data_IF_280989721853
#
_entry.id   IF_280989721853
#
_cell.length_a   1.000
_cell.length_b   1.000
_cell.length_c   1.000
_cell.angle_alpha   90.00
_cell.angle_beta   90.00
_cell.angle_gamma   90.00
#
_symmetry.space_group_name_H-M   'P 1'
#
loop_
_entity.id
_entity.type
_entity.pdbx_description
1 polymer ?
#
# COMPACT_ATOMS: atom_id res chain seq x y z
N UNK A 1 5.66 16.05 30.28
CA UNK A 1 5.04 16.43 29.14
C UNK A 1 5.23 17.56 28.29
N UNK A 2 6.22 18.28 28.42
CA UNK A 2 6.58 19.47 28.02
C UNK A 2 7.64 19.88 26.93
N UNK A 3 8.31 18.35 26.60
CA UNK A 3 9.77 18.67 25.41
C UNK A 3 9.42 17.63 24.22
N UNK A 4 8.09 17.67 23.86
CA UNK A 4 7.56 16.91 22.43
C UNK A 4 6.76 17.78 21.70
N UNK A 5 6.54 18.91 22.32
CA UNK A 5 5.52 19.69 21.13
C UNK A 5 6.16 20.48 19.89
N UNK A 6 7.69 20.38 19.63
CA UNK A 6 8.34 20.76 18.29
C UNK A 6 9.25 20.28 17.65
N UNK A 7 8.07 19.41 16.68
CA UNK A 7 8.45 18.79 15.29
C UNK A 7 6.90 18.97 14.62
N UNK A 8 6.83 18.96 13.63
CA UNK A 8 5.59 18.62 12.52
C UNK A 8 4.47 19.76 12.70
N UNK A 9 4.94 21.08 11.90
CA UNK A 9 3.25 21.36 10.79
C UNK A 9 3.81 21.06 9.76
N UNK A 10 2.86 20.49 9.15
CA UNK A 10 3.76 20.35 7.34
C UNK A 10 2.39 19.80 7.27
N UNK A 11 1.45 19.82 7.00
CA UNK A 11 0.53 19.39 5.69
C UNK A 11 -1.20 19.95 6.01
N UNK A 12 -0.84 21.49 5.87
CA UNK A 12 -2.25 22.30 6.14
C UNK A 12 -2.49 22.12 4.72
N UNK A 13 -3.43 21.07 4.06
CA UNK A 13 -4.46 21.51 2.78
C UNK A 13 -5.33 22.32 3.15
N UNK A 14 -5.54 24.05 2.65
CA UNK A 14 -6.24 24.94 2.50
C UNK A 14 -7.05 24.30 1.70
N UNK A 15 -8.46 24.01 2.24
CA UNK A 15 -9.36 23.44 1.76
C UNK A 15 -10.44 25.37 1.89
N UNK A 16 -10.90 25.66 1.00
CA UNK A 16 -11.42 26.74 0.83
C UNK A 16 -13.11 26.41 1.94
N UNK A 17 -13.23 25.89 2.87
CA UNK A 17 -14.08 25.60 3.57
C UNK A 17 -14.65 26.81 4.46
N UNK A 18 -15.49 27.46 5.44
CA UNK A 18 -16.05 27.91 6.22
C UNK A 18 -15.07 27.90 7.59
N UNK A 19 -15.24 28.26 8.34
CA UNK A 19 -14.48 27.91 9.89
C UNK A 19 -15.05 26.75 10.39
N UNK A 20 -16.32 26.84 10.67
CA UNK A 20 -17.54 26.10 10.96
C UNK A 20 -17.59 24.20 10.30
N UNK A 21 -16.93 24.46 9.18
CA UNK A 21 -17.08 23.08 8.02
C UNK A 21 -15.24 22.23 8.88
N UNK A 22 -14.59 23.26 9.24
CA UNK A 22 -13.44 22.69 9.66
C UNK A 22 -13.62 22.62 10.93
N UNK A 23 -14.32 22.79 11.85
CA UNK A 23 -14.65 22.20 13.33
C UNK A 23 -15.92 21.19 13.43
N UNK A 24 -16.58 20.65 12.44
CA UNK A 24 -17.52 20.21 11.87
C UNK A 24 -16.21 18.57 11.53
N UNK A 25 -15.75 18.82 10.54
CA UNK A 25 -14.45 17.72 10.10
C UNK A 25 -13.86 17.18 11.56
N UNK A 26 -13.71 18.12 12.45
CA UNK A 26 -12.71 17.80 13.42
C UNK A 26 -13.62 16.93 14.24
N UNK A 27 -14.93 17.45 14.46
CA UNK A 27 -15.67 16.26 15.68
C UNK A 27 -16.26 15.51 15.27
N UNK A 28 -16.68 15.17 13.92
CA UNK A 28 -16.20 14.07 13.23
C UNK A 28 -15.51 12.91 13.61
N UNK A 29 -14.24 13.13 12.90
CA UNK A 29 -13.03 12.89 13.34
C UNK A 29 -12.58 12.30 14.70
N UNK A 30 -12.94 13.15 15.67
CA UNK A 30 -13.00 12.68 17.07
C UNK A 30 -14.32 11.69 17.36
N UNK A 31 -15.14 11.36 16.87
CA UNK A 31 -16.01 10.17 16.90
C UNK A 31 -17.36 11.19 17.75
N UNK A 32 -17.57 12.10 17.75
CA UNK A 32 -18.79 13.19 18.22
C UNK A 32 -19.57 12.31 17.54
N UNK A 33 -20.92 12.07 17.98
CA UNK A 33 -22.47 11.82 17.97
C UNK A 33 -23.43 12.62 18.12
N UNK A 34 -22.83 13.55 18.72
CA UNK A 34 -24.23 14.61 19.14
C UNK A 34 -24.67 15.58 18.14
N UNK A 35 -25.69 16.53 18.84
CA UNK A 35 -26.66 17.16 17.57
C UNK A 35 -25.96 18.63 17.42
N UNK A 36 -25.10 19.11 17.84
CA UNK A 36 -23.58 19.91 16.94
C UNK A 36 -23.12 19.57 15.70
N UNK A 37 -23.38 18.55 14.83
CA UNK A 37 -22.86 17.85 13.88
C UNK A 37 -23.31 18.40 12.49
N UNK A 38 -24.14 19.46 12.58
CA UNK A 38 -24.69 20.11 11.43
C UNK A 38 -24.09 21.41 11.80
N UNK A 39 -23.90 22.26 10.47
CA UNK A 39 -23.44 23.68 10.40
C UNK A 39 -24.65 24.31 11.00
N UNK A 40 -25.68 24.21 10.37
CA UNK A 40 -27.28 25.04 10.75
C UNK A 40 -27.24 24.55 11.94
N UNK A 41 -26.69 24.01 13.29
CA UNK A 41 -26.91 23.83 14.95
C UNK A 41 -25.79 24.56 15.19
N UNK A 42 -24.15 24.20 14.47
CA UNK A 42 -23.64 24.26 15.04
C UNK A 42 -22.80 26.36 15.09
N UNK A 43 -23.69 27.06 14.87
CA UNK A 43 -23.58 28.11 14.09
C UNK A 43 -24.20 29.19 15.65
N UNK A 44 -25.08 28.89 15.36
CA UNK A 44 -26.18 29.45 16.92
C UNK A 44 -25.84 28.96 18.25
N UNK A 45 -25.25 27.68 18.21
CA UNK A 45 -24.65 27.26 19.36
C UNK A 45 -23.14 27.95 19.65
N UNK A 46 -22.70 28.00 18.58
CA UNK A 46 -21.17 29.22 18.59
C UNK A 46 -21.58 30.17 19.08
N UNK A 47 -22.60 30.73 18.66
CA UNK A 47 -23.02 32.47 18.71
C UNK A 47 -23.52 32.55 20.45
N UNK A 48 -23.88 31.62 20.92
CA UNK A 48 -24.79 31.72 22.10
C UNK A 48 -23.90 31.53 23.19
N UNK A 49 -23.07 30.38 22.96
CA UNK A 49 -22.28 29.72 24.05
C UNK A 49 -22.48 29.11 25.27
N UNK A 50 -21.33 29.64 26.28
CA UNK A 50 -22.14 28.73 27.21
C UNK A 50 -23.73 29.11 27.80
N UNK A 51 -24.23 29.84 26.75
CA UNK A 51 -25.55 29.97 27.16
C UNK A 51 -26.61 28.91 26.55
N UNK A 52 -26.31 28.46 25.39
CA UNK A 52 -26.32 27.06 24.96
C UNK A 52 -26.23 25.91 25.79
N UNK A 53 -27.37 25.26 26.04
CA UNK A 53 -27.03 24.25 27.10
C UNK A 53 -26.30 22.63 25.90
N UNK A 54 -26.77 22.70 24.30
CA UNK A 54 -25.79 22.05 23.40
C UNK A 54 -24.15 21.88 23.06
N UNK A 55 -24.18 23.42 23.95
CA UNK A 55 -22.51 24.15 23.61
C UNK A 55 -22.09 23.88 24.71
N UNK A 56 -22.55 23.44 26.22
CA UNK A 56 -21.92 22.93 27.52
C UNK A 56 -22.41 21.47 27.40
N UNK A 57 -23.11 21.07 26.87
CA UNK A 57 -22.79 19.66 26.55
C UNK A 57 -21.67 18.90 25.74
N UNK A 58 -20.99 19.35 24.48
CA UNK A 58 -20.23 19.67 23.96
C UNK A 58 -18.67 19.52 24.49
N UNK A 59 -18.98 20.93 25.28
CA UNK A 59 -17.69 20.84 26.08
C UNK A 59 -17.35 19.84 26.95
N UNK A 60 -18.62 19.39 27.72
CA UNK A 60 -18.23 18.47 28.64
C UNK A 60 -18.14 17.22 28.13
N UNK A 61 -18.44 16.73 26.95
CA UNK A 61 -18.41 15.71 26.32
C UNK A 61 -16.58 15.60 25.80
N UNK A 62 -15.99 16.72 25.74
CA UNK A 62 -14.88 16.81 25.16
C UNK A 62 -14.21 16.78 26.43
N UNK A 63 -14.25 17.39 27.92
CA UNK A 63 -14.19 17.08 28.41
C UNK A 63 -13.66 15.98 29.05
N UNK A 64 -14.62 15.13 29.22
CA UNK A 64 -14.85 13.44 29.61
C UNK A 64 -14.69 12.70 28.49
N UNK A 65 -13.81 13.03 27.57
CA UNK A 65 -13.24 12.10 26.72
C UNK A 65 -11.57 12.51 26.83
N UNK A 66 -10.98 13.32 27.06
CA UNK A 66 -9.91 14.27 27.86
C UNK A 66 -9.46 13.36 29.00
N UNK A 67 -10.00 13.71 30.14
CA UNK A 67 -10.35 13.10 31.51
C UNK A 67 -10.48 11.14 31.56
N UNK A 68 -11.15 10.54 30.19
CA UNK A 68 -10.78 9.04 30.49
C UNK A 68 -9.41 8.55 29.87
N UNK A 69 -8.84 9.95 28.92
CA UNK A 69 -7.50 9.49 28.34
C UNK A 69 -6.52 10.00 28.98
N UNK A 70 -6.51 10.94 29.69
CA UNK A 70 -5.64 11.72 30.36
C UNK A 70 -5.81 11.65 31.80
N UNK A 71 -4.47 11.42 32.63
CA UNK A 71 -5.09 11.40 34.48
C UNK A 71 -4.67 12.84 35.07
N UNK A 72 -6.54 13.41 34.79
CA UNK A 72 -6.33 14.22 35.44
C UNK A 72 -7.34 14.47 36.63
N UNK A 73 -7.10 15.23 37.52
CA UNK A 73 -8.14 14.98 38.45
C UNK A 73 -9.44 16.20 38.26
N UNK A 74 -9.52 17.20 37.49
CA UNK A 74 -10.96 18.35 37.30
C UNK A 74 -11.23 17.19 36.28
N UNK A 75 -12.81 17.64 36.54
CA UNK A 75 -13.96 17.49 35.36
C UNK A 75 -14.93 18.33 35.49
N UNK A 76 -15.45 18.40 34.35
CA UNK A 76 -16.46 19.28 33.64
C UNK A 76 -17.53 18.73 33.46
N UNK A 77 -18.83 19.05 34.57
CA UNK A 77 -20.02 18.48 34.57
C UNK A 77 -21.34 19.40 34.03
N UNK A 78 -22.35 18.87 33.88
CA UNK A 78 -23.12 19.74 33.42
C UNK A 78 -24.69 19.32 33.80
N UNK A 79 -24.31 19.29 35.22
CA UNK A 79 -25.41 18.84 36.21
C UNK A 79 -25.64 20.30 37.37
N UNK A 80 -26.50 21.00 36.78
CA UNK A 80 -27.84 21.74 37.40
C UNK A 80 -26.42 22.68 37.74
N UNK A 81 -25.38 23.65 37.50
CA UNK A 81 -24.56 24.35 37.87
C UNK A 81 -24.96 25.63 37.38
N UNK A 82 -24.98 26.93 37.43
CA UNK A 82 -25.43 28.62 37.12
C UNK A 82 -24.59 28.38 35.84
N UNK A 83 -24.39 29.08 35.30
CA UNK A 83 -23.13 29.46 34.17
C UNK A 83 -21.96 29.86 34.74
N UNK A 84 -21.98 30.48 35.97
CA UNK A 84 -20.62 30.72 36.70
C UNK A 84 -20.19 29.39 37.29
N UNK A 85 -21.06 28.93 37.75
CA UNK A 85 -20.29 27.08 37.83
C UNK A 85 -19.00 26.32 36.64
N UNK A 86 -20.45 26.30 35.61
CA UNK A 86 -20.01 25.62 34.24
C UNK A 86 -18.71 26.69 33.61
N UNK A 87 -18.41 27.68 34.11
CA UNK A 87 -17.27 28.47 33.73
C UNK A 87 -16.20 28.16 34.31
N UNK A 88 -16.41 28.29 35.99
CA UNK A 88 -15.22 28.04 36.58
C UNK A 88 -14.68 26.28 36.59
N UNK A 89 -15.40 25.37 36.11
CA UNK A 89 -15.28 24.25 36.00
C UNK A 89 -13.68 23.86 34.63
N UNK A 90 -15.08 24.50 33.51
CA UNK A 90 -13.86 24.64 32.47
C UNK A 90 -12.37 25.29 32.81
N UNK A 91 -12.31 26.56 32.92
CA UNK A 91 -11.23 26.88 33.49
C UNK A 91 -10.34 26.89 34.28
N UNK A 92 -10.69 25.75 35.16
CA UNK A 92 -10.34 24.61 36.24
C UNK A 92 -9.87 24.07 35.51
N UNK A 93 -10.63 22.91 34.46
CA UNK A 93 -9.83 21.86 33.61
C UNK A 93 -8.93 22.77 32.59
N UNK A 94 -8.99 23.28 32.10
CA UNK A 94 -7.99 24.11 31.01
C UNK A 94 -6.50 24.28 31.76
N UNK A 95 -6.49 24.80 33.13
CA UNK A 95 -5.99 25.40 33.78
C UNK A 95 -4.94 23.72 34.37
N UNK A 96 -5.38 22.62 34.45
CA UNK A 96 -4.78 21.48 34.70
C UNK A 96 -4.48 20.99 33.54
N UNK A 97 -4.70 21.52 32.09
CA UNK A 97 -4.12 21.10 30.92
C UNK A 97 -3.10 21.78 30.77
N UNK A 98 -2.54 22.63 31.40
CA UNK A 98 -1.92 23.77 30.96
C UNK A 98 -1.74 24.78 29.87
N UNK A 99 -3.04 25.21 29.92
CA UNK A 99 -3.48 25.50 28.74
C UNK A 99 -2.93 27.34 28.52
N UNK A 100 -2.07 27.47 27.24
CA UNK A 100 -1.08 28.95 27.37
C UNK A 100 -1.96 30.15 27.29
N UNK A 101 -3.23 29.82 26.98
CA UNK A 101 -3.63 31.43 27.11
C UNK A 101 -4.67 32.31 28.34
N UNK A 102 -4.18 32.94 28.43
CA UNK A 102 -4.55 33.35 30.26
C UNK A 102 -5.99 33.52 30.02
N UNK A 103 -6.23 34.40 28.95
CA UNK A 103 -7.76 35.10 28.86
C UNK A 103 -9.00 33.34 28.66
N UNK A 104 -8.45 32.58 28.34
CA UNK A 104 -9.52 31.31 29.09
C UNK A 104 -9.10 30.86 30.82
N UNK A 105 -8.47 31.33 31.19
CA UNK A 105 -8.06 30.84 33.00
C UNK A 105 -7.90 31.55 33.83
N UNK A 106 -7.45 33.06 33.72
CA UNK A 106 -6.62 33.93 34.36
C UNK A 106 -7.74 35.37 34.06
N UNK A 107 -8.18 35.97 35.10
CA UNK A 107 -8.91 37.16 34.94
C UNK A 107 -10.15 37.51 35.66
N UNK A 108 -10.91 37.80 35.61
CA UNK A 108 -12.21 38.14 35.87
C UNK A 108 -13.16 37.14 35.18
N UNK A 109 -13.83 36.62 36.34
CA UNK A 109 -14.80 35.11 35.96
C UNK A 109 -15.80 35.81 34.30
N UNK A 110 -16.41 36.71 34.46
CA UNK A 110 -17.27 37.39 33.39
C UNK A 110 -16.27 37.69 32.24
N UNK A 111 -15.12 38.28 32.30
CA UNK A 111 -14.05 37.86 31.05
C UNK A 111 -13.29 36.75 30.29
N UNK A 112 -13.58 35.71 30.94
CA UNK A 112 -13.29 34.23 30.95
C UNK A 112 -14.25 33.56 29.37
N UNK A 113 -13.16 32.78 28.42
CA UNK A 113 -14.07 32.12 27.81
C UNK A 113 -15.52 33.00 26.60
N UNK A 114 -14.81 34.40 26.64
CA UNK A 114 -15.43 35.66 25.87
C UNK A 114 -15.37 34.84 24.12
N UNK A 115 -14.08 34.64 23.91
CA UNK A 115 -14.49 33.97 22.38
C UNK A 115 -14.58 32.47 22.85
N UNK A 116 -15.39 32.22 21.96
CA UNK A 116 -16.18 30.73 22.32
C UNK A 116 -15.58 29.80 21.56
N UNK A 117 -14.98 30.21 20.22
CA UNK A 117 -14.29 29.20 19.36
C UNK A 117 -12.91 29.13 20.08
N UNK A 118 -12.49 29.38 20.89
CA UNK A 118 -10.93 29.56 21.27
C UNK A 118 -10.83 28.07 22.24
N UNK A 119 -11.82 27.84 23.10
CA UNK A 119 -11.79 27.42 23.92
C UNK A 119 -12.06 25.78 23.57
N UNK A 120 -13.40 25.85 22.33
CA UNK A 120 -13.72 24.60 21.23
C UNK A 120 -12.23 23.98 20.24
N UNK A 121 -11.72 24.82 19.82
CA UNK A 121 -10.74 24.51 19.23
C UNK A 121 -9.91 23.71 19.96
N UNK A 122 -9.02 24.61 21.14
CA UNK A 122 -8.14 24.39 22.35
C UNK A 122 -8.46 22.71 22.92
N UNK A 123 -9.94 22.36 23.11
CA UNK A 123 -10.24 21.02 23.66
C UNK A 123 -10.26 20.05 22.58
N UNK A 124 -10.70 19.89 21.49
CA UNK A 124 -10.81 19.32 20.18
C UNK A 124 -9.53 18.85 20.50
N UNK A 125 -8.02 19.97 19.96
CA UNK A 125 -6.73 20.12 19.65
C UNK A 125 -6.24 18.76 20.70
N UNK A 126 -6.46 19.15 22.14
CA UNK A 126 -5.99 18.70 23.04
C UNK A 126 -6.52 17.03 22.78
N UNK A 127 -7.71 16.46 22.87
CA UNK A 127 -8.35 15.67 22.89
C UNK A 127 -7.76 14.43 21.77
N UNK A 128 -7.41 15.27 20.60
CA UNK A 128 -6.80 15.09 19.56
C UNK A 128 -5.24 14.47 19.48
N UNK A 129 -4.72 15.40 20.69
CA UNK A 129 -3.00 15.18 21.02
C UNK A 129 -3.23 14.01 21.97
N UNK A 130 -4.28 13.76 22.79
CA UNK A 130 -4.11 12.50 23.84
C UNK A 130 -4.31 11.32 22.72
N UNK A 131 -5.28 11.34 22.11
CA UNK A 131 -5.71 10.04 21.53
C UNK A 131 -4.40 9.49 20.46
N UNK A 132 -3.53 11.05 19.85
CA UNK A 132 -2.31 10.53 19.40
C UNK A 132 -1.25 9.80 20.31
N UNK A 133 -1.47 10.49 21.55
CA UNK A 133 -0.33 9.68 22.45
C UNK A 133 -0.67 8.50 22.89
N UNK A 134 -1.71 8.33 22.52
CA UNK A 134 -2.22 6.72 23.53
C UNK A 134 -1.89 5.49 22.61
N UNK A 135 -2.30 6.19 21.04
CA UNK A 135 -1.89 5.24 19.76
C UNK A 135 -0.37 5.17 19.83
N UNK A 136 0.32 6.03 19.94
CA UNK A 136 1.62 6.04 20.37
C UNK A 136 2.30 5.20 21.35
N UNK A 137 1.33 4.98 22.85
CA UNK A 137 1.70 4.06 23.74
C UNK A 137 1.31 2.66 23.34
N UNK A 138 0.10 2.20 22.62
CA UNK A 138 -0.11 1.01 22.00
C UNK A 138 1.23 0.71 20.44
N UNK A 139 1.80 1.49 20.25
CA UNK A 139 2.57 1.53 19.07
C UNK A 139 3.81 1.49 19.38
N UNK A 140 4.28 1.94 21.29
CA UNK A 140 5.48 2.20 21.85
C UNK A 140 5.18 1.62 22.90
N UNK A 141 4.92 1.01 23.40
CA UNK A 141 5.77 -0.07 24.68
C UNK A 141 7.20 0.04 23.73
N UNK A 142 8.16 0.75 24.59
CA UNK A 142 9.52 0.51 24.02
C UNK A 142 9.94 -1.23 23.61
N UNK A 143 10.56 -1.32 22.27
CA UNK A 143 11.45 -1.74 22.19
C UNK A 143 11.67 -3.71 22.98
N UNK A 144 12.05 -2.70 23.91
CA UNK A 144 12.23 -4.12 24.86
C UNK A 144 10.72 -4.57 25.79
N UNK A 145 9.83 -3.65 25.75
CA UNK A 145 8.42 -4.18 26.46
C UNK A 145 7.83 -5.14 25.72
N UNK A 146 7.88 -4.85 24.74
CA UNK A 146 7.32 -5.42 23.20
C UNK A 146 8.19 -7.11 23.27
N UNK A 147 9.41 -6.89 23.23
CA UNK A 147 10.01 -7.91 23.18
C UNK A 147 9.89 -9.05 24.76
N UNK A 148 10.11 -8.45 25.80
CA UNK A 148 9.69 -9.12 27.12
C UNK A 148 8.59 -9.47 26.69
N UNK A 149 7.11 -9.08 26.58
CA UNK A 149 6.23 -9.95 26.41
C UNK A 149 5.97 -10.77 25.43
N UNK A 150 6.70 -10.84 24.32
CA UNK A 150 6.52 -12.11 23.44
C UNK A 150 7.02 -13.25 23.93
N UNK A 151 8.72 -12.72 24.70
CA UNK A 151 9.27 -13.37 25.40
C UNK A 151 8.31 -14.63 26.47
N UNK A 152 7.57 -13.59 27.57
CA UNK A 152 6.54 -14.54 28.26
C UNK A 152 5.60 -15.31 27.42
N UNK A 153 5.04 -14.55 26.67
CA UNK A 153 3.98 -15.57 25.69
C UNK A 153 4.51 -16.35 25.45
N UNK A 154 5.98 -16.81 24.77
CA UNK A 154 6.87 -17.89 24.26
C UNK A 154 6.74 -18.67 25.54
N UNK A 155 7.28 -18.37 26.68
CA UNK A 155 7.43 -19.32 27.52
C UNK A 155 6.04 -20.32 28.20
N UNK A 156 5.20 -19.03 28.18
CA UNK A 156 3.55 -19.81 29.02
C UNK A 156 3.09 -20.62 27.73
N UNK A 157 3.15 -20.32 26.30
CA UNK A 157 3.50 -21.42 25.30
C UNK A 157 3.97 -22.89 25.64
N UNK A 158 5.06 -22.43 25.75
CA UNK A 158 5.99 -23.90 25.96
C UNK A 158 5.89 -24.52 27.24
N UNK A 159 4.62 -23.76 28.11
CA UNK A 159 4.84 -24.40 29.90
C UNK A 159 6.46 -24.42 30.39
N UNK A 160 7.05 -23.27 29.98
CA UNK A 160 8.23 -23.32 30.79
C UNK A 160 8.27 -22.07 31.83
N UNK A 161 8.68 -22.57 32.90
CA UNK A 161 8.71 -21.58 33.80
C UNK A 161 8.87 -19.96 33.62
N UNK A 162 7.90 -18.89 34.03
CA UNK A 162 8.33 -17.79 34.04
C UNK A 162 9.66 -16.75 34.61
N UNK A 163 10.20 -16.58 33.65
CA UNK A 163 11.84 -15.73 33.76
C UNK A 163 11.57 -14.74 34.58
N UNK A 164 12.03 -14.90 36.17
CA UNK A 164 12.87 -13.90 37.03
C UNK A 164 13.63 -13.18 36.47
N UNK A 165 15.00 -13.64 35.26
CA UNK A 165 15.41 -12.68 35.34
C UNK A 165 15.21 -11.81 33.64
N UNK A 166 16.18 -10.67 33.77
CA UNK A 166 16.20 -10.08 31.99
C UNK A 166 16.86 -10.64 31.66
N UNK A 167 17.42 -11.30 31.57
CA UNK A 167 18.60 -12.39 30.30
C UNK A 167 17.85 -12.55 29.07
N UNK A 168 17.21 -11.73 28.44
CA UNK A 168 17.04 -12.54 26.85
C UNK A 168 17.59 -13.09 26.36
N UNK A 169 19.12 -13.43 26.37
CA UNK A 169 19.66 -14.76 25.47
C UNK A 169 19.42 -15.93 26.28
N UNK A 170 19.58 -16.06 27.39
CA UNK A 170 19.10 -17.37 28.45
C UNK A 170 17.62 -17.43 28.58
N UNK A 171 16.92 -16.94 28.08
CA UNK A 171 15.40 -16.96 27.77
C UNK A 171 15.35 -18.01 26.36
N UNK A 172 16.11 -17.16 25.45
CA UNK A 172 16.36 -17.83 24.25
C UNK A 172 16.43 -18.74 23.58
N UNK A 173 17.57 -18.97 24.77
CA UNK A 173 18.03 -20.22 24.23
C UNK A 173 17.33 -21.61 25.09
N UNK A 174 16.64 -21.15 26.26
CA UNK A 174 15.85 -22.07 27.08
C UNK A 174 14.68 -22.28 25.85
N UNK A 175 14.09 -21.16 25.77
CA UNK A 175 12.67 -21.34 24.30
C UNK A 175 13.58 -22.79 23.24
N UNK A 176 14.66 -22.45 22.69
CA UNK A 176 15.70 -23.01 21.68
C UNK A 176 15.45 -24.09 21.94
N UNK A 177 15.90 -24.88 23.66
CA UNK A 177 16.05 -26.37 24.07
C UNK A 177 14.69 -27.20 23.84
N UNK A 178 13.94 -26.39 24.23
CA UNK A 178 11.89 -27.13 24.80
C UNK A 178 11.77 -27.22 23.18
N UNK A 179 11.58 -26.60 22.34
CA UNK A 179 11.61 -26.30 20.75
C UNK A 179 12.01 -27.48 20.13
N UNK A 180 13.65 -27.60 20.70
CA UNK A 180 13.95 -28.76 19.47
C UNK A 180 13.62 -30.21 20.35
N UNK A 181 13.34 -30.07 21.59
CA UNK A 181 12.73 -31.22 22.49
C UNK A 181 11.66 -31.72 22.14
N UNK A 182 10.74 -31.10 21.48
CA UNK A 182 9.53 -31.07 21.07
C UNK A 182 9.18 -31.63 19.96
N UNK A 183 9.95 -30.84 18.88
CA UNK A 183 10.01 -31.54 17.62
C UNK A 183 9.69 -32.52 17.21
N UNK A 184 10.62 -33.60 17.48
CA UNK A 184 10.39 -34.75 16.98
C UNK A 184 9.04 -35.67 17.53
N UNK A 185 8.66 -35.09 19.02
CA UNK A 185 7.05 -35.16 19.30
C UNK A 185 5.77 -35.01 18.28
N UNK A 186 6.32 -34.25 17.57
CA UNK A 186 5.08 -33.47 16.56
C UNK A 186 4.88 -34.67 15.88
N UNK A 187 3.64 -35.09 15.39
CA UNK A 187 3.88 -36.16 13.79
C UNK A 187 4.08 -35.17 12.39
N UNK A 188 5.36 -36.22 11.88
CA UNK A 188 6.04 -35.65 11.25
C UNK A 188 5.89 -34.98 9.85
N UNK A 189 4.52 -35.47 9.66
CA UNK A 189 3.72 -35.06 8.44
C UNK A 189 2.92 -33.95 8.47
N UNK A 190 2.98 -32.95 9.32
CA UNK A 190 2.39 -31.85 10.05
C UNK A 190 3.06 -30.59 9.69
N UNK A 191 4.50 -30.91 9.64
CA UNK A 191 5.45 -29.75 9.70
C UNK A 191 6.62 -29.35 8.22
N UNK A 192 6.32 -28.45 7.48
CA UNK A 192 7.21 -29.21 6.23
C UNK A 192 8.77 -28.31 6.46
N UNK A 193 9.47 -28.88 6.14
CA UNK A 193 10.50 -28.45 6.04
C UNK A 193 11.02 -27.10 5.82
N UNK A 194 12.40 -26.57 6.91
CA UNK A 194 12.52 -25.28 6.56
C UNK A 194 12.88 -24.67 5.14
N UNK A 195 12.34 -24.03 4.33
CA UNK A 195 12.78 -23.92 3.09
C UNK A 195 14.60 -23.13 2.55
N UNK A 196 14.97 -22.55 3.76
CA UNK A 196 16.73 -22.50 3.57
C UNK A 196 17.19 -23.32 4.70
N UNK A 197 17.96 -24.66 4.34
CA UNK A 197 18.68 -25.65 4.89
C UNK A 197 20.07 -25.51 5.29
N UNK A 198 20.19 -24.10 4.45
CA UNK A 198 21.82 -24.06 4.30
C UNK A 198 22.19 -23.20 5.69
N UNK A 199 23.24 -23.27 6.21
CA UNK A 199 23.75 -22.45 7.67
C UNK A 199 24.72 -21.34 6.65
N UNK A 200 24.04 -20.19 6.77
CA UNK A 200 24.86 -18.59 6.65
C UNK A 200 25.77 -17.72 6.81
N UNK A 201 26.68 -17.67 6.73
CA UNK A 201 28.13 -17.12 7.27
C UNK A 201 27.67 -15.44 7.19
N UNK A 202 28.11 -15.05 8.00
CA UNK A 202 27.95 -13.48 7.83
C UNK A 202 28.11 -12.54 7.31
N UNK A 203 28.74 -13.06 5.96
CA UNK A 203 29.08 -11.96 4.37
C UNK A 203 27.67 -12.57 3.84
N UNK A 204 27.38 -13.82 3.70
CA UNK A 204 26.20 -14.37 3.11
C UNK A 204 24.94 -13.78 3.75
N UNK A 205 24.97 -13.48 4.94
CA UNK A 205 24.04 -13.20 6.35
C UNK A 205 23.39 -11.35 5.09
N UNK A 206 24.57 -10.95 5.70
CA UNK A 206 25.00 -9.55 5.11
C UNK A 206 24.00 -9.25 3.37
N UNK A 207 24.59 -10.13 2.56
CA UNK A 207 23.68 -10.13 1.16
C UNK A 207 22.95 -10.43 1.17
N UNK A 208 22.30 -11.28 1.93
CA UNK A 208 20.77 -11.65 1.75
C UNK A 208 19.79 -10.50 2.66
N UNK A 209 20.57 -9.68 3.97
CA UNK A 209 20.19 -8.43 3.86
C UNK A 209 19.98 -7.62 2.74
N UNK A 210 21.30 -6.84 1.80
CA UNK A 210 20.63 -6.29 0.98
C UNK A 210 19.76 -6.36 0.00
N UNK A 211 19.62 -7.75 -0.44
CA UNK A 211 18.71 -8.35 -1.10
C UNK A 211 17.09 -8.10 -0.84
N UNK A 212 17.13 -8.10 0.62
CA UNK A 212 15.90 -8.16 1.51
C UNK A 212 15.14 -6.30 0.76
N UNK A 213 15.94 -5.64 1.43
CA UNK A 213 16.15 -4.41 1.42
C UNK A 213 15.45 -3.97 0.07
N UNK A 214 16.32 -4.38 -1.15
CA UNK A 214 15.65 -4.03 -3.04
C UNK A 214 14.88 -4.46 -3.04
N UNK A 215 14.72 -6.04 -2.63
CA UNK A 215 12.84 -6.53 -2.99
C UNK A 215 11.56 -5.34 -2.29
N UNK A 216 12.33 -5.05 -0.80
CA UNK A 216 11.31 -4.48 -0.09
C UNK A 216 11.60 -2.91 -0.57
N UNK A 217 11.83 -2.54 -1.05
CA UNK A 217 11.91 -1.55 -2.26
C UNK A 217 10.85 -1.20 -3.02
N UNK A 218 11.90 -2.53 -3.66
CA UNK A 218 10.54 -2.79 -5.03
C UNK A 218 9.26 -3.21 -5.19
N UNK A 219 8.96 -4.19 -3.93
CA UNK A 219 7.48 -4.32 -3.60
C UNK A 219 6.32 -2.79 -3.42
N UNK A 220 7.55 -2.04 -2.39
CA UNK A 220 6.71 -0.97 -1.72
C UNK A 220 6.32 -0.01 -2.97
N UNK A 221 7.20 0.25 -4.07
CA UNK A 221 7.31 0.83 -5.15
C UNK A 221 5.70 0.17 -5.98
N UNK A 222 5.99 -1.44 -5.80
CA UNK A 222 4.33 -1.59 -6.48
C UNK A 222 3.25 -2.02 -5.62
N UNK A 223 3.10 -1.75 -4.72
CA UNK A 223 2.24 -1.60 -3.48
C UNK A 223 1.70 -0.11 -3.48
N UNK A 224 2.40 0.87 -3.97
CA UNK A 224 2.01 2.09 -4.00
C UNK A 224 1.41 2.12 -5.41
N UNK A 225 1.80 1.95 -6.38
CA UNK A 225 1.04 2.03 -7.73
C UNK A 225 -0.15 1.53 -7.78
N UNK A 226 -0.39 0.12 -6.86
CA UNK A 226 -1.30 -0.56 -6.74
C UNK A 226 -2.95 0.36 -6.38
N UNK A 227 -2.24 0.82 -5.04
CA UNK A 227 -3.10 1.45 -4.33
C UNK A 227 -3.53 2.71 -4.67
N UNK A 228 -2.63 3.36 -5.37
CA UNK A 228 -2.96 4.66 -6.09
C UNK A 228 -3.79 4.48 -7.61
N UNK A 229 -3.47 3.23 -8.60
CA UNK A 229 -4.65 2.86 -9.43
C UNK A 229 -5.87 2.07 -8.86
N UNK A 230 -6.17 1.66 -7.74
CA UNK A 230 -7.23 1.70 -6.67
C UNK A 230 -7.78 3.23 -6.51
N UNK A 231 -6.83 4.06 -5.65
CA UNK A 231 -7.59 5.34 -5.71
C UNK A 231 -8.33 5.81 -6.86
N UNK A 232 -7.80 5.80 -7.72
CA UNK A 232 -7.82 6.73 -9.51
C UNK A 232 -9.38 6.04 -10.02
N UNK A 233 -9.41 4.63 -9.67
CA UNK A 233 -10.36 3.89 -10.11
C UNK A 233 -11.63 4.15 -9.35
N UNK A 234 -11.84 4.16 -8.08
CA UNK A 234 -12.68 4.72 -7.42
C UNK A 234 -12.91 5.79 -7.67
N UNK A 235 -12.28 6.87 -8.28
CA UNK A 235 -12.30 8.61 -8.54
C UNK A 235 -13.16 8.73 -9.88
N UNK A 236 -12.69 7.46 -10.46
CA UNK A 236 -13.36 7.62 -11.76
C UNK A 236 -14.95 7.22 -11.76
N UNK A 237 -15.44 6.12 -10.76
CA UNK A 237 -16.73 6.39 -10.26
C UNK A 237 -17.64 7.71 -10.28
N UNK A 238 -17.50 8.58 -9.70
CA UNK A 238 -17.52 10.11 -9.62
C UNK A 238 -17.68 10.72 -10.74
N UNK A 239 -17.32 10.14 -12.10
CA UNK A 239 -17.26 10.84 -13.20
C UNK A 239 -18.79 10.91 -13.74
N UNK A 240 -19.95 9.98 -13.44
CA UNK A 240 -21.00 9.60 -13.64
C UNK A 240 -21.85 10.62 -12.71
N UNK A 241 -23.12 10.99 -13.33
CA UNK A 241 -23.94 12.15 -12.48
C UNK A 241 -24.85 11.22 -11.55
N UNK A 242 -24.74 10.02 -11.18
CA UNK A 242 -25.56 9.41 -10.60
C UNK A 242 -24.59 8.64 -9.63
N UNK A 243 -23.38 8.86 -9.79
CA UNK A 243 -22.37 8.67 -8.92
C UNK A 243 -22.09 9.97 -8.05
N UNK A 244 -22.09 11.05 -8.29
CA UNK A 244 -21.87 12.07 -7.86
C UNK A 244 -22.75 11.78 -6.50
N UNK A 245 -24.02 11.69 -6.90
CA UNK A 245 -25.00 11.80 -5.75
C UNK A 245 -25.11 10.79 -4.69
N UNK A 246 -23.97 10.33 -4.81
CA UNK A 246 -23.38 8.93 -4.15
C UNK A 246 -21.90 8.89 -3.71
N UNK A 247 -21.08 10.46 -3.50
CA UNK A 247 -20.19 10.10 -3.03
C UNK A 247 -19.76 10.08 -1.70
N UNK A 248 -20.56 10.12 -0.92
CA UNK A 248 -20.50 10.04 0.62
C UNK A 248 -20.85 8.58 1.05
N UNK A 249 -21.42 7.44 0.14
CA UNK A 249 -21.89 6.34 0.30
C UNK A 249 -20.10 5.62 -0.38
N UNK A 250 -19.52 5.66 -1.21
CA UNK A 250 -18.50 5.18 -2.15
C UNK A 250 -17.45 5.75 -0.85
N UNK A 251 -17.36 6.68 -0.70
CA UNK A 251 -16.15 7.67 0.54
C UNK A 251 -16.79 6.89 2.22
N UNK A 252 -17.91 6.56 2.50
CA UNK A 252 -17.78 5.66 3.80
C UNK A 252 -17.46 4.17 3.70
N UNK A 253 -17.69 3.41 2.22
CA UNK A 253 -17.64 1.78 1.95
C UNK A 253 -15.55 2.12 1.75
N UNK A 254 -15.31 2.73 0.93
CA UNK A 254 -14.28 2.82 0.58
C UNK A 254 -13.02 3.23 1.39
N UNK A 255 -12.50 4.38 1.98
CA UNK A 255 -12.04 5.37 3.06
C UNK A 255 -11.78 3.94 4.25
N UNK A 256 -12.45 3.60 4.75
CA UNK A 256 -11.99 2.37 5.75
C UNK A 256 -11.21 1.30 5.12
N UNK A 257 -11.15 0.68 3.85
CA UNK A 257 -10.39 -0.44 3.39
C UNK A 257 -9.01 0.87 2.94
N UNK A 258 -8.80 1.80 2.69
CA UNK A 258 -8.18 2.69 2.04
C UNK A 258 -6.88 2.78 3.16
N UNK A 259 -7.31 3.08 4.30
CA UNK A 259 -6.74 3.37 5.55
C UNK A 259 -6.07 1.68 6.26
N UNK A 260 -6.48 0.97 5.79
CA UNK A 260 -5.79 -0.43 5.95
C UNK A 260 -4.87 -0.93 5.24
N UNK A 261 -4.57 -0.08 3.83
CA UNK A 261 -3.62 -0.70 3.40
C UNK A 261 -2.23 0.06 3.42
N UNK A 262 -1.59 -0.66 3.46
CA UNK A 262 -0.38 -0.23 3.67
C UNK A 262 1.06 -0.28 2.42
N UNK A 263 1.67 0.61 2.44
CA UNK A 263 2.82 0.08 1.02
C UNK A 263 3.83 -0.37 1.28
N UNK A 264 4.13 -0.16 2.66
CA UNK A 264 5.53 -1.04 3.06
C UNK A 264 5.43 -2.27 3.30
N UNK A 265 6.37 -3.24 3.24
CA UNK A 265 6.47 -4.90 3.46
C UNK A 265 6.49 -4.86 4.72
N UNK A 266 6.24 -5.58 5.43
CA UNK A 266 6.42 -6.17 6.56
C UNK A 266 7.39 -7.22 6.59
N UNK A 267 8.46 -7.50 5.62
CA UNK A 267 8.95 -9.30 5.33
C UNK A 267 10.45 -8.69 5.12
N UNK A 268 10.76 -9.50 6.67
CA UNK A 268 12.04 -9.48 7.32
C UNK A 268 12.73 -10.65 7.10
N UNK A 269 14.53 -10.43 7.22
CA UNK A 269 15.13 -11.87 7.17
C UNK A 269 15.03 -13.07 8.38
N UNK A 270 14.27 -12.27 9.18
CA UNK A 270 14.02 -13.64 10.42
C UNK A 270 12.53 -14.55 9.51
N UNK A 271 11.82 -13.83 8.88
CA UNK A 271 10.51 -14.36 7.70
C UNK A 271 11.14 -15.58 6.72
N UNK A 272 12.45 -14.97 6.16
CA UNK A 272 12.99 -15.90 5.45
C UNK A 272 13.74 -16.86 5.71
N UNK A 273 14.22 -16.90 7.24
CA UNK A 273 14.56 -17.50 7.77
C UNK A 273 13.76 -18.88 8.93
N UNK A 274 12.40 -17.97 9.01
CA UNK A 274 11.04 -18.86 9.29
C UNK A 274 10.43 -19.69 7.74
N UNK A 275 11.16 -19.63 6.95
CA UNK A 275 10.21 -20.19 5.76
C UNK A 275 10.21 -21.53 5.55
N UNK A 276 9.23 -21.93 5.07
CA UNK A 276 8.74 -23.88 5.14
C UNK A 276 8.88 -23.77 3.69
N UNK A 277 8.96 -25.11 2.97
CA UNK A 277 9.23 -25.69 1.59
C UNK A 277 7.67 -25.10 0.83
N UNK A 278 6.16 -25.28 1.60
CA UNK A 278 5.36 -25.20 1.17
C UNK A 278 5.37 -23.39 0.50
N UNK A 279 6.32 -22.48 1.48
CA UNK A 279 5.79 -21.12 1.09
C UNK A 279 6.68 -21.13 -0.40
N UNK A 280 7.52 -22.14 -1.00
CA UNK A 280 8.05 -22.17 -2.53
C UNK A 280 6.60 -21.78 -4.01
N UNK A 281 6.02 -22.73 -3.05
CA UNK A 281 4.93 -23.28 -4.03
C UNK A 281 4.02 -22.49 -4.59
N UNK A 282 4.15 -21.75 -5.89
CA UNK A 282 3.39 -20.98 -6.17
C UNK A 282 2.14 -21.22 -6.61
N UNK A 283 1.00 -21.30 -6.06
CA UNK A 283 -0.30 -21.17 -6.41
C UNK A 283 -1.21 -20.41 -6.92
N UNK A 284 -1.37 -20.81 -8.78
CA UNK A 284 -1.95 -19.81 -9.64
C UNK A 284 -3.05 -19.42 -9.01
N UNK A 285 -3.37 -18.10 -8.62
CA UNK A 285 -4.75 -17.27 -8.41
C UNK A 285 -5.64 -17.40 -9.24
N UNK A 286 -5.42 -17.90 -10.28
CA UNK A 286 -6.25 -17.99 -11.19
C UNK A 286 -6.49 -19.75 -11.63
N UNK A 287 -6.14 -20.73 -10.87
CA UNK A 287 -6.34 -21.79 -10.74
C UNK A 287 -8.05 -21.99 -10.28
N UNK A 288 -8.40 -22.99 -10.69
CA UNK A 288 -10.45 -24.02 -10.62
C UNK A 288 -10.47 -23.68 -9.42
N UNK A 289 -9.36 -24.06 -8.51
CA UNK A 289 -9.85 -24.21 -6.99
C UNK A 289 -9.33 -23.02 -6.07
N UNK A 290 -9.14 -22.02 -6.73
CA UNK A 290 -9.17 -20.56 -5.93
C UNK A 290 -10.17 -20.10 -6.51
N UNK A 291 -11.04 -20.24 -7.53
CA UNK A 291 -11.88 -19.65 -8.38
C UNK A 291 -13.06 -20.77 -7.50
N UNK A 292 -13.64 -21.75 -7.24
CA UNK A 292 -14.35 -22.12 -6.60
C UNK A 292 -14.87 -21.41 -5.15
N UNK A 293 -13.16 -21.23 -4.38
CA UNK A 293 -13.42 -20.34 -3.01
C UNK A 293 -13.79 -18.43 -3.08
N UNK A 294 -13.65 -18.04 -4.69
CA UNK A 294 -14.11 -16.93 -4.93
C UNK A 294 -14.82 -15.85 -5.68
N UNK A 295 -16.24 -17.58 -5.47
CA UNK A 295 -17.34 -17.00 -6.29
C UNK A 295 -17.82 -15.86 -6.03
N UNK A 296 -18.33 -14.67 -6.26
CA UNK A 296 -18.95 -13.71 -5.68
C UNK A 296 -20.70 -13.42 -7.15
N UNK A 297 -21.33 -12.56 -6.66
CA UNK A 297 -22.20 -12.15 -7.94
C UNK A 297 -21.76 -11.74 -8.82
N UNK A 298 -20.71 -11.10 -9.17
CA UNK A 298 -20.27 -10.84 -9.99
C UNK A 298 -19.63 -11.69 -11.26
N UNK A 299 -18.75 -12.71 -10.14
CA UNK A 299 -17.96 -13.61 -10.97
C UNK A 299 -18.52 -14.80 -10.62
N UNK A 300 -20.07 -15.12 -11.02
CA UNK A 300 -20.66 -16.05 -11.59
C UNK A 300 -20.78 -17.41 -11.15
N UNK A 301 -19.57 -17.74 -12.74
CA UNK A 301 -19.55 -18.93 -13.87
C UNK A 301 -18.02 -19.07 -13.37
N UNK A 302 -17.94 -20.78 -13.01
CA UNK A 302 -16.52 -21.09 -13.33
C UNK A 302 -16.46 -21.74 -14.56
N UNK A 303 -15.60 -21.08 -15.50
CA UNK A 303 -15.73 -21.74 -16.64
C UNK A 303 -14.78 -23.48 -16.55
N UNK A 304 -15.43 -24.61 -16.60
CA UNK A 304 -15.29 -25.85 -16.82
C UNK A 304 -13.74 -25.63 -17.73
N UNK A 305 -13.13 -27.14 -18.24
CA UNK A 305 -12.33 -27.66 -18.95
C UNK A 305 -12.52 -26.80 -20.36
N UNK A 306 -12.20 -26.22 -20.67
CA UNK A 306 -12.20 -25.51 -22.13
C UNK A 306 -11.75 -26.66 -22.77
N UNK A 307 -12.13 -27.61 -23.92
CA UNK A 307 -11.28 -28.07 -25.05
C UNK A 307 -10.24 -27.00 -25.10
N UNK A 308 -9.05 -27.63 -26.01
CA UNK A 308 -8.01 -26.91 -26.43
C UNK A 308 -8.18 -26.78 -28.16
N UNK A 309 -8.63 -25.23 -28.73
CA UNK A 309 -9.99 -24.85 -29.53
C UNK A 309 -8.58 -24.93 -30.97
N UNK A 310 -7.28 -25.22 -30.44
CA UNK A 310 -6.03 -25.97 -31.32
C UNK A 310 -5.72 -23.45 -31.83
N UNK A 311 -4.86 -23.65 -32.85
CA UNK A 311 -4.38 -22.85 -33.65
C UNK A 311 -3.40 -22.22 -32.82
N UNK A 312 -2.46 -23.25 -32.22
CA UNK A 312 -1.01 -22.90 -31.28
C UNK A 312 0.06 -22.87 -33.03
N UNK A 313 0.44 -21.79 -33.50
CA UNK A 313 1.36 -21.76 -34.66
C UNK A 313 2.16 -22.79 -34.88
N UNK A 314 2.57 -23.74 -34.42
CA UNK A 314 3.27 -25.19 -34.03
C UNK A 314 2.53 -26.13 -34.53
N UNK A 315 1.46 -26.00 -34.32
CA UNK A 315 0.30 -27.09 -35.30
C UNK A 315 -0.34 -26.64 -36.35
N UNK A 316 -0.41 -25.48 -36.61
CA UNK A 316 -1.06 -24.88 -38.32
C UNK A 316 0.62 -25.82 -39.11
N UNK A 317 0.03 -26.42 -40.21
CA UNK A 317 0.83 -26.95 -41.20
C UNK A 317 1.03 -25.49 -41.83
N UNK A 318 2.09 -25.30 -42.44
CA UNK A 318 2.61 -24.22 -43.53
C UNK A 318 1.55 -24.02 -44.27
N UNK A 319 0.81 -23.34 -45.22
CA UNK A 319 0.11 -23.55 -46.28
C UNK A 319 1.19 -23.43 -47.42
N UNK A 320 0.79 -24.23 -47.71
CA UNK A 320 1.53 -25.02 -49.14
C UNK A 320 2.21 -24.12 -49.79
N UNK A 321 3.59 -23.43 -49.99
CA UNK A 321 4.33 -22.06 -50.71
C UNK A 321 3.42 -22.25 -51.92
N UNK A 322 2.49 -20.96 -52.14
CA UNK A 322 1.88 -20.73 -53.25
C UNK A 322 2.24 -20.16 -55.01
N UNK A 323 3.85 -20.18 -54.45
CA UNK A 323 4.53 -19.69 -55.40
C UNK A 323 5.24 -20.76 -56.17
N UNK A 324 5.68 -21.10 -57.37
CA UNK A 324 6.12 -22.49 -57.99
C UNK A 324 7.94 -21.64 -57.23
N UNK A 325 8.75 -22.41 -57.07
CA UNK A 325 10.37 -22.37 -57.04
C UNK A 325 10.86 -21.46 -58.36
N UNK A 326 11.41 -20.08 -58.19
CA UNK A 326 11.44 -19.23 -59.09
C UNK A 326 12.45 -20.36 -60.00
N UNK A 327 12.14 -21.17 -61.04
CA UNK A 327 13.17 -21.42 -62.17
C UNK A 327 13.84 -20.79 -62.65
N UNK A 328 15.15 -20.77 -62.68
CA UNK A 328 16.01 -19.77 -63.57
C UNK A 328 16.07 -20.30 -64.74
N UNK A 329 15.55 -19.46 -66.01
CA UNK A 329 15.63 -19.99 -67.11
C UNK A 329 16.28 -20.49 -67.23
N UNK A 330 16.65 -21.72 -68.54
CA UNK A 330 17.43 -22.28 -69.21
C UNK A 330 18.27 -21.65 -69.80
N UNK A 331 19.71 -21.50 -69.48
CA UNK A 331 20.77 -21.03 -70.13
C UNK A 331 21.01 -22.48 -70.82
N UNK A 332 20.63 -22.79 -72.30
CA UNK A 332 21.32 -23.56 -73.07
C UNK A 332 21.35 -23.46 -74.40
N UNK A 333 21.67 -22.88 -74.92
CA UNK A 333 22.45 -23.00 -76.16
C UNK A 333 21.68 -23.86 -77.09
N UNK A 334 22.00 -22.91 -78.72
CA UNK A 334 21.80 -23.47 -79.70
C UNK A 334 21.58 -22.48 -80.92
N UNK A 335 22.73 -22.01 -81.60
CA UNK A 335 23.06 -21.88 -82.82
C UNK A 335 22.08 -20.97 -83.55
N UNK A 336 22.39 -19.76 -84.38
CA UNK A 336 22.65 -19.74 -85.57
C UNK A 336 21.46 -18.43 -86.10
N UNK A 337 21.88 -17.62 -86.87
CA UNK A 337 20.95 -16.61 -87.59
C UNK A 337 21.48 -15.03 -87.54
N UNK A 338 22.39 -14.40 -88.25
CA UNK A 338 22.62 -13.24 -89.03
C UNK A 338 21.76 -12.15 -89.53
N UNK A 339 22.12 -11.32 -89.29
CA UNK A 339 21.59 -9.63 -89.94
C UNK A 339 20.62 -9.57 -89.22
N UNK A 340 20.89 -7.83 -88.75
CA UNK A 340 21.34 -6.78 -89.30
C UNK A 340 20.88 -5.19 -88.80
N UNK A 341 21.54 -4.35 -88.52
CA UNK A 341 21.36 -3.14 -88.64
C UNK A 341 20.69 -2.60 -87.22
N UNK A 342 21.20 -1.86 -86.74
CA UNK A 342 22.11 -0.58 -87.13
C UNK A 342 21.98 0.90 -86.04
N UNK A 343 22.72 1.75 -86.06
CA UNK A 343 22.86 2.86 -85.80
C UNK A 343 21.91 3.44 -84.24
N UNK A 344 22.44 3.85 -83.28
CA UNK A 344 23.46 4.97 -83.24
C UNK A 344 23.46 5.73 -81.70
N UNK A 345 24.55 6.68 -81.51
CA UNK A 345 24.73 7.80 -80.98
C UNK A 345 23.09 8.44 -80.14
N UNK A 346 23.58 8.83 -79.11
CA UNK A 346 24.05 9.91 -78.08
C UNK A 346 24.08 10.34 -77.31
N UNK A 347 25.47 10.60 -76.20
CA UNK A 347 26.27 11.43 -75.94
C UNK A 347 24.77 12.67 -75.03
N UNK A 348 25.75 13.64 -74.51
CA UNK A 348 25.11 14.97 -74.16
C UNK A 348 24.32 14.92 -73.25
N UNK A 349 24.82 15.45 -71.72
CA UNK A 349 25.11 16.27 -71.30
C UNK A 349 24.00 17.52 -71.37
N UNK A 350 24.08 18.54 -70.24
CA UNK A 350 24.88 18.74 -68.62
C UNK A 350 24.30 20.25 -68.34
N UNK A 351 24.57 20.80 -67.65
CA UNK A 351 24.67 21.89 -66.85
C UNK A 351 22.90 22.23 -66.74
N UNK A 352 22.37 23.11 -65.31
CA UNK A 352 23.44 23.72 -65.21
C UNK A 352 22.83 25.54 -64.28
N UNK A 353 23.06 25.54 -63.24
CA UNK A 353 22.21 27.22 -62.62
C UNK A 353 21.46 26.77 -62.49
N UNK A 354 20.18 27.68 -61.28
CA UNK A 354 21.18 28.20 -60.16
C UNK A 354 20.22 29.53 -59.79
N UNK A 355 20.19 29.64 -58.27
CA UNK A 355 19.37 30.38 -57.14
C UNK A 355 18.05 29.60 -57.26
N UNK A 356 17.86 29.92 -55.38
CA UNK A 356 18.21 30.51 -54.66
C UNK A 356 17.10 30.94 -53.55
N UNK A 357 17.13 31.06 -52.57
CA UNK A 357 16.50 31.28 -51.22
C UNK A 357 15.92 29.95 -50.72
N UNK A 358 16.63 29.57 -49.33
CA UNK A 358 16.80 30.53 -48.29
C UNK A 358 15.62 30.18 -47.55
N UNK A 359 15.93 29.95 -45.88
CA UNK A 359 14.77 29.26 -45.29
C UNK A 359 15.87 28.06 -44.30
N UNK A 360 16.59 28.34 -43.19
CA UNK A 360 16.74 27.45 -42.41
C UNK A 360 15.95 26.17 -41.40
N UNK A 361 16.99 25.11 -41.22
CA UNK A 361 17.93 25.27 -40.66
C UNK A 361 18.31 25.36 -39.55
N UNK A 362 17.83 24.52 -38.36
CA UNK A 362 18.38 23.20 -37.71
C UNK A 362 18.05 23.14 -36.67
N UNK A 363 17.73 21.73 -36.60
CA UNK A 363 18.39 20.35 -36.89
C UNK A 363 19.43 19.96 -35.14
N UNK A 364 19.36 19.05 -35.04
CA UNK A 364 20.11 18.12 -34.08
C UNK A 364 19.20 17.25 -33.24
N UNK A 365 19.40 16.23 -33.72
CA UNK A 365 20.19 14.77 -33.70
C UNK A 365 21.55 14.17 -33.09
N UNK A 366 21.34 13.80 -31.94
CA UNK A 366 22.16 12.50 -32.21
C UNK A 366 21.95 11.38 -31.89
N UNK A 367 22.04 10.30 -32.50
CA UNK A 367 21.97 8.63 -31.96
C UNK A 367 23.41 8.53 -33.09
N UNK A 368 24.05 7.77 -32.17
CA UNK A 368 25.61 6.68 -32.98
C UNK A 368 26.55 6.64 -31.45
N UNK A 369 27.43 5.55 -32.05
CA UNK A 369 27.35 4.66 -33.21
C UNK A 369 27.12 3.49 -33.40
N UNK A 370 27.29 2.96 -34.62
CA UNK A 370 27.48 1.43 -35.19
C UNK A 370 28.92 0.47 -34.63
N UNK A 371 28.33 -0.86 -35.11
CA UNK A 371 29.54 -1.49 -35.52
C UNK A 371 29.05 -3.45 -35.20
N UNK A 372 29.40 -4.18 -35.60
CA UNK A 372 29.33 -4.72 -37.07
C UNK A 372 29.18 -6.06 -37.15
N UNK A 373 28.92 -6.76 -38.55
CA UNK A 373 29.11 -8.21 -39.48
C UNK A 373 28.94 -9.33 -38.81
N UNK A 374 28.14 -10.34 -38.92
CA UNK A 374 28.26 -11.23 -40.03
C UNK A 374 28.23 -12.12 -39.48
N UNK A 375 28.13 -13.47 -40.46
CA UNK A 375 28.35 -14.77 -39.56
C UNK A 375 27.51 -15.80 -39.44
N UNK A 376 27.12 -16.75 -40.22
CA UNK A 376 26.12 -18.17 -40.39
C UNK A 376 26.83 -19.19 -40.00
N UNK A 377 26.04 -20.14 -39.49
CA UNK A 377 26.53 -21.22 -38.94
C UNK A 377 26.06 -21.67 -37.47
N UNK A 378 25.33 -22.60 -37.07
CA UNK A 378 25.20 -23.98 -37.38
C UNK A 378 25.22 -24.83 -36.33
N UNK A 379 24.13 -25.42 -35.71
CA UNK A 379 24.05 -26.92 -35.02
C UNK A 379 24.10 -26.67 -33.66
N UNK A 380 23.06 -27.30 -33.22
CA UNK A 380 22.94 -28.34 -31.43
C UNK A 380 22.41 -27.40 -30.57
N UNK A 381 20.82 -28.50 -30.46
CA UNK A 381 20.76 -29.82 -29.46
C UNK A 381 21.46 -30.00 -28.35
N UNK A 382 20.23 -30.35 -27.22
CA UNK A 382 19.84 -31.19 -25.94
C UNK A 382 19.67 -30.18 -25.19
N UNK A 383 18.45 -29.97 -23.98
CA UNK A 383 17.75 -31.24 -23.76
C UNK A 383 16.45 -30.74 -23.02
N UNK A 384 15.62 -30.90 -23.05
CA UNK A 384 15.29 -32.77 -22.73
C UNK A 384 15.19 -32.83 -21.20
N UNK A 385 13.89 -32.17 -20.44
CA UNK A 385 13.65 -32.91 -19.23
C UNK A 385 12.39 -33.20 -19.30
N UNK A 386 12.02 -34.10 -19.00
CA UNK A 386 10.86 -35.47 -19.20
C UNK A 386 9.82 -35.00 -17.69
N UNK A 387 9.01 -34.99 -18.39
CA UNK A 387 7.18 -34.79 -17.45
C UNK A 387 6.86 -36.34 -17.97
N UNK A 388 6.94 -37.27 -16.27
CA UNK A 388 6.89 -38.44 -16.07
C UNK A 388 5.19 -38.43 -15.74
N UNK A 389 4.24 -38.61 -16.59
CA UNK A 389 3.14 -39.14 -16.40
C UNK A 389 3.12 -40.15 -15.80
N UNK A 390 2.62 -40.65 -14.83
CA UNK A 390 2.43 -41.97 -13.61
C UNK A 390 1.39 -42.49 -13.92
N UNK A 391 0.77 -43.51 -15.19
CA UNK A 391 -0.56 -44.33 -14.67
C UNK A 391 0.04 -45.51 -14.14
N UNK A 392 -0.60 -45.79 -13.47
CA UNK A 392 -0.40 -47.92 -13.28
C UNK A 392 -1.37 -47.65 -11.73
N UNK A 393 -2.32 -48.62 -11.86
CA UNK A 393 -3.12 -49.18 -11.28
C UNK A 393 -3.14 -50.33 -9.77
N UNK A 394 -4.04 -49.38 -9.44
CA UNK A 394 -4.50 -50.45 -8.07
C UNK A 394 -5.64 -51.46 -8.47
N UNK A 395 -5.11 -52.63 -7.61
CA UNK A 395 -6.37 -53.75 -7.74
C UNK A 395 -6.81 -53.70 -6.00
N UNK A 396 -7.66 -53.77 -5.80
CA UNK A 396 -8.40 -54.16 -4.61
C UNK A 396 -7.77 -55.92 -4.52
N UNK A 397 -7.14 -56.38 -3.03
CA UNK A 397 -8.21 -56.75 -2.25
C UNK A 397 -7.56 -55.73 -1.04
#
# INVERSE_FOLDING_TARGET
MSECRLSWCGDCRRFAGGMEADLLDTLESLGYQGPLLDETTLGPALESGLSSPEYCQLLCWLSSQIHLLGNLEESVSSEGGDLESIQLEISGFLKELSCPYPSLVSGDIKSRLQNKEDCLKLLCSELQAVQILQTKSLTCSGPSDAVNKEIKTLFEALRLPLPSTSDIIGQLKSIQEKVTELLPKVQSNSINKTLLGVELNAEQLERLEKINDALCKEYECRRRMLIKRLDVTVQSFGWSDRAKEKTDEIARAYQPVRYSLCSKSSITLSHLLAAREDLSRIVRTSSGSSREKTVCPVNKVLMGRVPDRGGRPSEIEPPAPEMPPWQKRQDDGGRGGWRGGGRGGWRGGGGGGGGGGGGFGRGGYNAGPRGGRGGGGGYQGRGGYSDFGGRGNYKRY
#
